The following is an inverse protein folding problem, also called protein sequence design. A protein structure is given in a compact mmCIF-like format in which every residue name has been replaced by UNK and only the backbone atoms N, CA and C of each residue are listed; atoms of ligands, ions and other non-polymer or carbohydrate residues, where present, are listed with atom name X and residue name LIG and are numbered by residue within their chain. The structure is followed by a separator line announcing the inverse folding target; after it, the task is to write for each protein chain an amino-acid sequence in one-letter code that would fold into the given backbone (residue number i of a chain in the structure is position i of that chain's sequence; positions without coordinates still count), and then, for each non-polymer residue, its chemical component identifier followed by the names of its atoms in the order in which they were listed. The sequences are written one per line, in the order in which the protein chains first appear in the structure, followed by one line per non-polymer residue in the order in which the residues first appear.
data_IF_388257579151
#
_entry.id   IF_388257579151
#
_cell.length_a   1.000
_cell.length_b   1.000
_cell.length_c   1.000
_cell.angle_alpha   90.00
_cell.angle_beta   90.00
_cell.angle_gamma   90.00
#
_symmetry.space_group_name_H-M   'P 1'
#
loop_
_entity.id
_entity.type
_entity.pdbx_description
1 polymer ?
#
# COMPACT_ATOMS: atom_id res chain seq x y z
N UNK A 1 13.63 -6.26 -3.15
CA UNK A 1 12.25 -6.40 -2.79
C UNK A 1 12.13 -7.49 -1.73
N UNK A 2 11.67 -7.49 -0.58
CA UNK A 2 11.48 -8.41 0.80
C UNK A 2 11.25 -9.76 0.74
N UNK A 3 11.59 -10.96 1.19
CA UNK A 3 11.12 -12.43 1.04
C UNK A 3 9.95 -11.79 1.00
N UNK A 4 8.72 -11.11 2.64
CA UNK A 4 7.67 -10.85 2.78
C UNK A 4 7.10 -10.59 1.22
N UNK A 5 7.19 -9.40 0.44
CA UNK A 5 6.39 -9.07 -0.67
C UNK A 5 5.98 -9.88 -1.76
N UNK A 6 6.68 -11.13 -1.90
CA UNK A 6 6.39 -12.36 -2.15
C UNK A 6 5.83 -13.39 -1.73
N UNK A 7 5.30 -13.12 -0.20
CA UNK A 7 4.53 -14.38 0.41
C UNK A 7 2.39 -14.12 0.21
N UNK A 8 2.88 -12.81 -0.94
CA UNK A 8 1.20 -12.95 -1.21
C UNK A 8 1.15 -13.57 -2.69
N UNK A 9 2.04 -14.54 -3.39
CA UNK A 9 1.82 -14.74 -4.57
C UNK A 9 0.99 -16.23 -4.36
N UNK A 10 1.09 -16.83 -3.21
CA UNK A 10 -0.13 -18.15 -2.93
C UNK A 10 -1.22 -17.58 -2.62
N UNK A 11 -1.44 -16.58 -1.94
CA UNK A 11 -2.97 -16.04 -1.95
C UNK A 11 -3.41 -14.83 -2.65
N UNK A 12 -3.06 -14.71 -3.87
CA UNK A 12 -3.05 -14.15 -4.52
C UNK A 12 -4.61 -14.05 -5.08
N UNK A 13 -5.43 -15.08 -5.57
CA UNK A 13 -6.96 -15.00 -5.66
C UNK A 13 -7.75 -15.03 -4.34
N UNK A 14 -7.32 -15.12 -3.22
CA UNK A 14 -8.42 -14.77 -2.05
C UNK A 14 -8.04 -12.99 -1.80
N UNK A 15 -6.65 -12.66 -1.84
CA UNK A 15 -7.09 -11.41 -2.01
C UNK A 15 -7.03 -10.42 -2.89
N UNK A 16 -7.04 -11.24 -4.19
CA UNK A 16 -8.10 -9.61 -4.98
C UNK A 16 -9.68 -10.19 -4.68
N UNK A 17 -10.37 -10.88 -4.39
CA UNK A 17 -11.75 -11.53 -3.73
C UNK A 17 -11.90 -10.28 -2.82
N UNK A 18 -11.29 -10.11 -1.57
CA UNK A 18 -11.82 -9.57 -0.01
C UNK A 18 -11.46 -8.40 -0.04
N UNK A 19 -10.14 -7.78 -0.73
CA UNK A 19 -9.74 -6.28 -0.61
C UNK A 19 -10.23 -5.47 -0.93
N UNK A 20 -10.51 -4.25 0.04
CA UNK A 20 -11.41 -3.36 -0.44
C UNK A 20 -10.79 -2.68 -1.85
N UNK A 21 -11.58 -2.16 -2.84
CA UNK A 21 -10.74 -1.19 -3.64
C UNK A 21 -10.78 0.28 -3.77
N UNK A 22 -10.87 1.25 -4.04
CA UNK A 22 -10.73 2.43 -4.36
C UNK A 22 -12.06 3.61 -4.82
N UNK A 23 -12.28 4.30 -4.01
CA UNK A 23 -13.25 5.33 -4.37
C UNK A 23 -12.87 6.38 -5.59
N UNK A 24 -13.61 6.57 -6.28
CA UNK A 24 -13.76 7.33 -7.57
C UNK A 24 -13.13 9.03 -6.63
N UNK A 25 -13.52 9.26 -5.88
CA UNK A 25 -12.70 10.45 -5.47
C UNK A 25 -11.66 10.57 -5.43
N UNK A 26 -11.08 9.21 -4.76
CA UNK A 26 -9.58 9.17 -4.63
C UNK A 26 -8.91 9.33 -6.42
N UNK A 27 -9.48 8.75 -7.40
CA UNK A 27 -8.74 9.24 -8.76
C UNK A 27 -9.03 10.88 -9.04
N UNK A 28 -9.92 11.10 -9.01
CA UNK A 28 -10.52 12.97 -9.09
C UNK A 28 -9.49 13.65 -8.34
N UNK A 29 -9.05 13.25 -7.28
CA UNK A 29 -8.11 14.11 -6.09
C UNK A 29 -6.81 13.48 -6.49
N UNK A 30 -6.29 12.86 -7.00
CA UNK A 30 -4.79 12.27 -7.85
C UNK A 30 -4.65 13.42 -8.97
N UNK A 31 -6.01 13.41 -10.02
CA UNK A 31 -5.72 14.60 -11.08
C UNK A 31 -5.87 16.14 -10.55
N UNK A 32 -6.63 16.67 -10.02
CA UNK A 32 -6.92 17.96 -9.16
C UNK A 32 -4.78 17.69 -8.91
N UNK A 33 -4.65 17.06 -7.60
CA UNK A 33 -2.93 17.30 -7.63
C UNK A 33 -1.82 17.11 -8.26
N UNK A 34 -2.16 16.36 -9.16
CA UNK A 34 -1.14 16.10 -10.32
C UNK A 34 -1.34 17.50 -11.39
N UNK A 35 -2.35 17.63 -11.78
CA UNK A 35 -2.75 18.99 -12.20
C UNK A 35 -3.12 18.07 -13.75
N UNK A 36 -3.38 17.43 -14.19
CA UNK A 36 -3.86 16.77 -15.14
C UNK A 36 -4.91 15.39 -15.24
N UNK A 37 -5.71 15.24 -16.51
CA UNK A 37 -6.48 14.27 -16.49
C UNK A 37 -6.03 13.01 -16.30
N UNK A 38 -6.27 11.84 -16.04
CA UNK A 38 -6.04 10.29 -16.37
C UNK A 38 -6.06 10.02 -17.51
N UNK A 39 -7.32 10.62 -18.60
CA UNK A 39 -7.46 10.11 -19.64
C UNK A 39 -6.50 10.78 -20.68
N UNK A 40 -6.28 9.63 -20.82
CA UNK A 40 -4.57 9.62 -21.93
C UNK A 40 -3.34 9.64 -21.44
N UNK A 41 -3.09 9.87 -20.23
CA UNK A 41 -2.05 9.88 -19.36
C UNK A 41 -1.51 8.62 -19.33
N UNK A 42 -0.33 8.57 -19.84
CA UNK A 42 0.60 7.82 -20.18
C UNK A 42 1.02 7.18 -17.95
N UNK A 43 0.67 6.16 -17.46
CA UNK A 43 0.52 5.92 -16.10
C UNK A 43 1.35 4.51 -16.23
N UNK A 44 2.38 4.28 -14.88
CA UNK A 44 2.96 3.74 -14.53
C UNK A 44 2.41 3.36 -12.75
N UNK A 45 1.79 1.93 -12.92
CA UNK A 45 1.21 1.47 -11.36
C UNK A 45 2.23 0.68 -11.19
N UNK A 46 2.88 0.61 -10.14
CA UNK A 46 4.28 0.01 -9.64
C UNK A 46 3.67 -0.61 -8.24
N UNK A 47 4.22 -2.21 -8.04
CA UNK A 47 3.68 -2.69 -7.08
C UNK A 47 2.29 -2.76 -7.39
N UNK A 48 1.91 -3.21 -8.56
CA UNK A 48 0.33 -3.31 -8.88
C UNK A 48 -0.67 -4.58 -8.28
N UNK A 49 0.28 -5.74 -8.16
CA UNK A 49 -0.72 -6.76 -7.14
C UNK A 49 -1.23 -7.07 -8.17
N UNK A 50 -2.67 -7.36 -7.31
CA UNK A 50 -3.78 -8.24 -8.60
C UNK A 50 -4.18 -7.15 -9.70
N UNK A 51 -4.19 -5.78 -9.62
CA UNK A 51 -4.50 -4.95 -10.27
C UNK A 51 -5.82 -3.98 -10.08
N UNK A 52 -6.17 -3.96 -8.65
CA UNK A 52 -6.81 -2.99 -8.22
C UNK A 52 -7.31 -1.59 -8.61
N UNK A 53 -5.49 -1.14 -8.70
CA UNK A 53 -5.76 0.64 -8.59
C UNK A 53 -5.53 0.66 -10.45
N UNK A 54 -4.73 -0.66 -10.42
CA UNK A 54 -4.37 -0.30 -12.19
C UNK A 54 -5.77 -0.48 -13.24
N UNK A 55 -6.63 -1.01 -12.75
CA UNK A 55 -7.85 -1.41 -13.32
C UNK A 55 -8.37 -0.14 -13.51
N UNK A 56 -8.71 0.30 -11.95
CA UNK A 56 -9.27 1.64 -12.22
C UNK A 56 -8.52 2.77 -12.92
N UNK A 57 -7.32 2.81 -12.74
CA UNK A 57 -6.35 4.01 -13.52
C UNK A 57 -7.42 3.54 -14.90
N UNK A 58 -6.98 2.71 -15.84
CA UNK A 58 -7.28 2.24 -16.88
C UNK A 58 -8.78 2.36 -17.54
N UNK A 59 -9.85 2.57 -16.47
CA UNK A 59 -11.45 2.81 -16.47
C UNK A 59 -11.69 3.71 -16.77
N UNK A 60 -10.65 4.95 -15.96
CA UNK A 60 -10.84 6.54 -15.89
C UNK A 60 -9.91 6.85 -17.73
N UNK A 61 -9.49 6.15 -18.49
CA UNK A 61 -9.09 6.02 -19.27
C UNK A 61 -7.54 6.43 -19.99
N UNK A 62 -7.14 6.28 -18.81
CA UNK A 62 -5.25 6.16 -18.74
C UNK A 62 -4.59 5.04 -18.89
N UNK A 63 -3.78 5.30 -20.21
CA UNK A 63 -2.28 4.13 -20.96
C UNK A 63 -1.62 3.41 -20.04
N UNK A 64 -2.33 2.48 -19.15
CA UNK A 64 -1.19 2.04 -17.59
C UNK A 64 -0.76 0.99 -18.21
N UNK A 65 0.86 0.70 -17.64
CA UNK A 65 1.49 -0.23 -17.78
C UNK A 65 1.58 -0.76 -16.24
N UNK A 66 1.10 -1.83 -15.90
CA UNK A 66 1.28 -2.39 -14.79
C UNK A 66 2.88 -3.14 -14.28
N UNK A 67 3.60 -2.55 -13.27
CA UNK A 67 4.74 -2.97 -12.65
C UNK A 67 4.41 -3.74 -11.38
N UNK A 68 4.89 -5.14 -11.23
CA UNK A 68 4.71 -6.24 -10.16
C UNK A 68 5.64 -7.58 -10.51
N UNK A 69 6.77 -7.19 -8.88
CA UNK A 69 7.51 -8.79 -8.54
C UNK A 69 6.85 -9.63 -8.46
N UNK A 70 5.92 -10.15 -7.78
CA UNK A 70 5.15 -10.87 -7.38
C UNK A 70 4.86 -11.94 -8.66
N UNK A 71 5.35 -13.38 -9.20
CA UNK A 71 4.66 -14.21 -9.76
C UNK A 71 3.41 -14.27 -9.85
N UNK A 72 2.70 -14.58 -9.06
CA UNK A 72 1.45 -15.09 -8.68
C UNK A 72 0.67 -14.10 -8.89
N UNK A 73 0.77 -13.07 -8.57
CA UNK A 73 -0.09 -11.65 -8.13
C UNK A 73 0.22 -11.14 -9.80
N UNK A 74 1.29 -11.16 -10.91
CA UNK A 74 1.10 -10.42 -11.42
C UNK A 74 0.65 -11.95 -13.11
N UNK A 75 0.59 -12.94 -12.91
CA UNK A 75 -0.67 -13.31 -13.19
C UNK A 75 -2.05 -13.38 -13.08
N UNK A 76 -1.89 -13.33 -11.61
CA UNK A 76 -3.58 -12.64 -11.51
C UNK A 76 -4.30 -11.74 -12.08
N UNK A 77 -3.32 -10.27 -12.44
CA UNK A 77 -3.49 -9.00 -12.61
C UNK A 77 -3.61 -9.64 -14.01
N UNK A 78 -2.88 -10.32 -15.00
CA UNK A 78 -3.05 -10.33 -16.62
C UNK A 78 -4.17 -11.73 -17.16
N UNK A 79 -4.99 -12.28 -15.86
CA UNK A 79 -5.96 -13.04 -16.18
C UNK A 79 -7.44 -12.49 -16.20
N UNK A 80 -7.35 -11.14 -14.92
CA UNK A 80 -8.08 -10.53 -14.79
C UNK A 80 -8.21 -9.05 -15.29
N UNK A 81 -7.13 -8.81 -16.14
CA UNK A 81 -7.54 -7.46 -17.52
C UNK A 81 -6.12 -7.59 -17.91
N UNK A 82 -6.60 -8.59 -19.11
CA UNK A 82 -5.75 -9.64 -20.29
C UNK A 82 -5.12 -7.84 -21.49
N UNK A 83 -6.02 -6.87 -21.35
CA UNK A 83 -5.62 -5.76 -22.23
C UNK A 83 -4.74 -4.67 -21.65
N UNK A 84 -4.33 -5.25 -20.50
CA UNK A 84 -3.30 -3.98 -19.71
C UNK A 84 -1.97 -4.76 -19.38
N UNK A 85 -0.71 -4.24 -20.04
CA UNK A 85 0.40 -4.24 -19.81
C UNK A 85 0.97 -4.77 -18.80
N UNK A 86 1.45 -5.71 -18.47
CA UNK A 86 2.18 -6.77 -16.66
C UNK A 86 3.35 -6.80 -17.10
N UNK A 87 4.52 -6.16 -16.63
CA UNK A 87 5.97 -5.44 -16.56
C UNK A 87 6.24 -6.44 -15.27
N UNK A 88 7.34 -7.37 -15.58
CA UNK A 88 7.88 -8.02 -14.22
C UNK A 88 8.97 -6.97 -14.08
N UNK A 89 8.93 -6.24 -12.37
CA UNK A 89 10.10 -5.68 -12.07
C UNK A 89 9.76 -5.07 -10.67
N UNK A 90 9.98 -4.41 -9.60
CA UNK A 90 10.05 -3.53 -8.95
C UNK A 90 10.56 -2.26 -8.86
N UNK A 91 10.04 -1.73 -7.49
CA UNK A 91 10.29 0.04 -7.53
C UNK A 91 11.50 0.60 -7.33
N UNK A 92 12.17 -0.37 -7.00
CA UNK A 92 13.63 -0.03 -6.37
C UNK A 92 14.67 0.01 -8.12
N UNK A 93 14.09 -0.71 -9.23
CA UNK A 93 14.71 -0.43 -10.65
C UNK A 93 13.86 -0.76 -11.32
N UNK A 94 13.13 0.37 -12.03
CA UNK A 94 12.16 0.47 -13.09
C UNK A 94 12.21 -0.41 -14.02
N UNK A 95 11.76 -1.22 -15.13
CA UNK A 95 11.83 -1.66 -16.15
C UNK A 95 11.16 -0.89 -17.38
N UNK A 96 11.21 0.71 -16.84
CA UNK A 96 10.79 1.59 -17.94
C UNK A 96 11.35 2.38 -18.06
N UNK A 97 11.52 3.03 -19.63
CA UNK A 97 12.09 4.17 -20.34
C UNK A 97 12.01 5.52 -19.96
N UNK A 98 13.27 6.23 -19.50
CA UNK A 98 13.55 7.07 -19.09
C UNK A 98 12.77 8.22 -19.94
N UNK A 99 12.01 9.49 -18.88
CA UNK A 99 10.95 10.39 -19.51
C UNK A 99 9.61 9.51 -19.90
N UNK A 100 8.90 8.53 -19.89
CA UNK A 100 7.93 7.48 -20.52
C UNK A 100 6.89 8.08 -19.96
N UNK A 101 6.92 8.48 -18.74
CA UNK A 101 5.31 8.43 -18.35
C UNK A 101 5.24 9.89 -17.21
N UNK A 102 3.76 10.36 -17.66
CA UNK A 102 3.12 11.14 -16.45
C UNK A 102 2.96 11.24 -15.46
N UNK A 103 2.95 9.85 -15.40
CA UNK A 103 2.27 9.71 -13.41
C UNK A 103 3.38 8.20 -13.20
N UNK A 104 3.66 8.31 -12.03
CA UNK A 104 3.82 7.10 -11.33
C UNK A 104 2.87 7.04 -10.09
N UNK A 105 2.17 5.38 -9.62
CA UNK A 105 1.15 5.52 -8.87
C UNK A 105 1.79 4.44 -7.73
N UNK A 106 1.93 4.41 -6.58
CA UNK A 106 2.46 3.51 -5.76
C UNK A 106 0.82 3.15 -5.02
N UNK A 107 0.00 2.02 -4.84
CA UNK A 107 -0.94 1.85 -4.72
C UNK A 107 -0.64 0.86 -3.45
N UNK A 108 -0.79 1.70 -2.01
CA UNK A 108 0.02 0.76 -1.24
C UNK A 108 1.31 -0.09 -1.27
N UNK A 109 1.97 0.53 -1.69
CA UNK A 109 3.59 0.00 -2.63
C UNK A 109 4.26 0.45 -1.68
N UNK A 110 4.59 1.57 -1.52
CA UNK A 110 5.82 2.61 -1.19
C UNK A 110 6.43 1.45 -0.29
N UNK A 111 6.15 1.32 0.53
CA UNK A 111 6.65 1.33 1.78
C UNK A 111 7.65 -0.07 1.70
N UNK A 112 7.46 -0.74 0.61
CA UNK A 112 8.14 -2.01 0.16
C UNK A 112 9.46 -1.62 -0.49
N UNK A 113 9.88 -0.48 -1.08
CA UNK A 113 10.86 0.38 -1.70
C UNK A 113 11.79 0.56 -0.61
N UNK A 114 12.91 1.03 -1.00
CA UNK A 114 13.96 1.59 -0.68
C UNK A 114 14.55 3.33 -1.40
N UNK A 115 13.63 4.34 -0.71
CA UNK A 115 13.91 5.49 -0.78
C UNK A 115 15.22 6.07 -1.79
N UNK A 116 15.84 5.66 -1.05
CA UNK A 116 17.65 5.96 -2.04
C UNK A 116 17.69 4.94 -3.66
N UNK A 117 16.94 4.43 -3.43
CA UNK A 117 16.76 4.49 -5.31
C UNK A 117 15.44 4.21 -5.80
N UNK A 118 14.42 4.09 -5.40
CA UNK A 118 12.95 4.25 -5.82
C UNK A 118 12.92 5.94 -6.10
N UNK A 119 13.51 6.86 -5.61
CA UNK A 119 13.03 8.23 -5.50
C UNK A 119 14.03 8.47 -6.86
N UNK A 120 15.18 8.09 -7.19
CA UNK A 120 15.93 8.09 -8.68
C UNK A 120 15.45 7.95 -9.78
N UNK A 121 15.01 6.26 -9.59
CA UNK A 121 14.05 5.67 -10.25
C UNK A 121 12.72 6.53 -11.08
N UNK A 122 12.00 7.40 -9.69
CA UNK A 122 10.79 7.90 -10.34
C UNK A 122 10.73 9.21 -10.99
N UNK A 123 11.98 9.97 -10.69
CA UNK A 123 13.03 11.01 -11.46
C UNK A 123 13.18 10.46 -12.92
N UNK A 124 13.58 9.29 -12.97
CA UNK A 124 14.57 9.12 -14.52
C UNK A 124 12.79 8.63 -15.39
N UNK A 125 12.02 8.30 -14.89
CA UNK A 125 10.60 7.22 -15.62
C UNK A 125 9.71 8.59 -15.74
N UNK A 126 9.65 9.27 -14.96
CA UNK A 126 8.44 10.23 -15.42
C UNK A 126 9.19 11.04 -16.28
N UNK A 127 8.59 11.84 -16.82
CA UNK A 127 8.87 13.11 -17.54
C UNK A 127 8.59 14.68 -16.88
N UNK A 128 9.67 15.87 -17.43
CA UNK A 128 9.29 16.71 -17.18
C UNK A 128 8.39 17.17 -16.74
N UNK A 129 7.59 17.69 -15.73
CA UNK A 129 5.93 18.42 -15.24
C UNK A 129 5.30 16.76 -15.06
N UNK A 130 5.51 15.70 -15.17
CA UNK A 130 5.24 14.71 -14.60
C UNK A 130 4.90 14.51 -12.55
N UNK A 131 4.31 13.46 -12.37
CA UNK A 131 3.72 12.98 -11.06
C UNK A 131 3.79 12.07 -10.28
N UNK A 132 4.37 11.66 -9.02
CA UNK A 132 4.28 10.85 -8.37
C UNK A 132 3.00 10.76 -7.30
N UNK A 133 2.74 9.56 -7.70
CA UNK A 133 0.95 9.33 -6.38
C UNK A 133 1.30 8.24 -5.33
N UNK A 134 1.27 8.40 -3.88
CA UNK A 134 1.68 7.50 -3.29
C UNK A 134 0.18 7.43 -2.09
N UNK A 135 -0.48 6.27 -2.11
CA UNK A 135 -1.48 6.24 -1.55
C UNK A 135 -1.59 5.18 -0.36
N UNK A 136 -2.11 5.18 0.61
CA UNK A 136 -2.66 4.20 1.92
C UNK A 136 -4.11 4.26 1.86
N UNK A 137 -4.93 3.17 2.18
CA UNK A 137 -5.95 3.05 2.34
C UNK A 137 -6.40 2.58 3.61
N UNK A 138 -6.50 2.90 5.09
CA UNK A 138 -6.55 2.70 6.50
C UNK A 138 -7.85 2.80 7.03
N UNK A 139 -8.29 1.70 7.84
CA UNK A 139 -9.59 1.63 8.37
C UNK A 139 -9.49 2.77 9.07
N UNK A 140 -10.65 3.46 8.64
CA UNK A 140 -11.27 4.51 9.91
C UNK A 140 -11.39 4.17 11.12
N UNK A 141 -10.57 4.58 11.23
CA UNK A 141 -10.58 4.64 13.42
C UNK A 141 -11.41 5.51 13.95
N UNK A 142 -11.99 6.37 13.52
CA UNK A 142 -12.94 7.59 13.98
C UNK A 142 -14.41 6.52 14.73
N UNK A 143 -14.31 5.36 13.88
CA UNK A 143 -15.51 3.93 14.01
C UNK A 143 -15.52 3.64 15.11
N UNK A 144 -16.39 3.50 16.06
CA UNK A 144 -15.96 3.05 17.53
C UNK A 144 -15.80 1.73 17.31
N UNK A 145 -16.63 0.65 16.66
CA UNK A 145 -16.19 -1.03 16.07
C UNK A 145 -14.83 -1.15 15.80
N UNK A 146 -14.50 -0.34 14.64
CA UNK A 146 -13.67 -0.17 13.80
C UNK A 146 -12.16 0.05 15.23
N UNK A 147 -12.10 0.64 15.50
CA UNK A 147 -11.05 1.19 16.32
C UNK A 147 -10.55 0.61 17.49
N UNK A 148 -11.93 -0.60 18.23
CA UNK A 148 -11.75 -1.58 19.14
C UNK A 148 -10.95 -2.48 18.20
N UNK A 149 -11.95 -3.17 17.12
CA UNK A 149 -10.76 -4.03 16.03
C UNK A 149 -9.55 -4.08 15.66
N UNK A 150 -8.88 -2.71 15.40
CA UNK A 150 -7.29 -2.30 15.40
C UNK A 150 -7.18 -2.61 16.84
N UNK A 151 -7.67 -2.35 17.95
CA UNK A 151 -6.79 -2.63 18.96
C UNK A 151 -6.55 -3.51 19.07
N UNK A 152 -7.79 -5.08 19.46
CA UNK A 152 -7.84 -6.41 18.95
C UNK A 152 -6.36 -7.08 18.33
N UNK A 153 -6.40 -6.27 17.11
CA UNK A 153 -5.53 -6.83 16.14
C UNK A 153 -4.25 -6.30 17.27
N UNK A 154 -3.85 -5.19 17.21
CA UNK A 154 -2.57 -4.81 17.58
C UNK A 154 -2.00 -5.50 18.98
N UNK A 155 -3.01 -5.57 20.19
CA UNK A 155 -2.64 -6.51 21.41
C UNK A 155 -2.57 -8.08 20.94
N UNK A 156 -2.90 -8.30 19.91
CA UNK A 156 -2.81 -9.94 19.39
C UNK A 156 -1.74 -10.18 18.63
N UNK A 157 -0.84 -9.05 17.99
CA UNK A 157 0.35 -9.13 17.48
C UNK A 157 1.50 -8.86 17.67
N UNK A 158 1.10 -7.91 18.68
CA UNK A 158 1.82 -7.29 19.69
C UNK A 158 2.53 -8.55 20.75
N UNK A 159 1.36 -8.79 21.70
CA UNK A 159 1.44 -10.01 22.60
C UNK A 159 2.44 -11.69 22.03
N UNK A 160 2.66 -11.86 20.54
CA UNK A 160 3.58 -12.63 20.04
C UNK A 160 4.57 -12.45 19.42
N UNK A 161 4.80 -11.27 19.71
CA UNK A 161 6.57 -9.90 19.58
C UNK A 161 6.22 -10.25 18.01
N UNK A 162 6.00 -9.12 17.43
CA UNK A 162 6.50 -9.01 16.05
C UNK A 162 7.98 -9.76 15.74
N UNK A 163 8.13 -10.83 14.66
CA UNK A 163 9.58 -11.97 14.46
C UNK A 163 10.48 -10.55 14.14
N UNK A 164 11.18 -10.37 15.26
CA UNK A 164 12.12 -9.75 15.32
C UNK A 164 12.86 -9.08 13.22
N UNK A 165 12.55 -7.86 13.45
CA UNK A 165 13.04 -7.28 11.55
C UNK A 165 14.54 -7.72 11.61
N UNK A 166 14.81 -8.66 10.86
CA UNK A 166 16.39 -9.02 10.36
C UNK A 166 16.55 -8.43 9.66
N UNK A 167 17.41 -7.15 10.11
CA UNK A 167 18.55 -6.59 8.89
C UNK A 167 18.45 -5.28 9.03
N UNK A 168 17.55 -4.56 9.72
CA UNK A 168 18.06 -2.94 10.49
C UNK A 168 18.76 -2.70 11.44
N UNK A 169 19.98 -2.18 11.74
CA UNK A 169 20.86 -1.75 12.46
C UNK A 169 19.81 -1.38 13.57
N UNK A 170 20.34 -1.89 15.03
CA UNK A 170 19.68 -1.31 15.76
C UNK A 170 19.73 0.69 16.12
N UNK A 171 19.11 1.45 17.06
CA UNK A 171 19.76 2.74 17.16
C UNK A 171 20.73 3.05 17.65
N UNK A 172 20.91 1.89 18.67
CA UNK A 172 22.88 1.80 19.43
C UNK A 172 23.56 1.37 18.17
N UNK A 173 23.42 0.83 17.41
CA UNK A 173 24.55 0.39 16.33
C UNK A 173 24.91 1.20 15.66
N UNK A 174 23.41 2.69 15.20
CA UNK A 174 23.72 3.42 14.30
C UNK A 174 24.49 4.33 14.77
N UNK A 175 24.36 4.71 16.10
CA UNK A 175 25.23 5.32 16.40
C UNK A 175 26.47 5.11 16.82
N UNK A 176 26.97 3.78 17.13
CA UNK A 176 28.07 3.38 17.17
C UNK A 176 28.54 3.76 15.69
N UNK A 177 28.29 3.13 14.75
CA UNK A 177 28.59 3.60 13.64
C UNK A 177 28.56 4.87 13.40
N UNK A 178 28.20 6.16 13.93
CA UNK A 178 28.14 7.50 13.03
C UNK A 178 29.17 7.88 14.27
N UNK A 179 29.34 7.40 15.62
CA UNK A 179 30.87 8.01 16.10
C UNK A 179 31.96 7.19 16.16
N UNK A 180 32.00 6.22 14.74
CA UNK A 180 33.38 5.51 14.32
C UNK A 180 33.71 6.45 13.18
N UNK A 181 32.80 7.46 12.48
CA UNK A 181 33.28 7.66 11.18
C UNK A 181 32.72 9.46 11.37
N UNK A 182 32.61 9.95 12.31
CA UNK A 182 32.96 11.33 12.68
C UNK A 182 32.21 11.92 11.52
N UNK A 183 30.53 11.46 11.60
CA UNK A 183 29.65 12.37 10.51
C UNK A 183 28.91 13.66 11.28
N UNK A 184 28.59 14.35 10.65
CA UNK A 184 27.79 15.79 11.53
C UNK A 184 26.50 15.04 11.86
N UNK A 185 26.13 15.72 12.89
CA UNK A 185 24.59 15.52 13.88
C UNK A 185 23.51 16.63 12.49
N UNK A 186 22.79 15.41 11.69
CA UNK A 186 21.44 16.37 11.35
C UNK A 186 20.63 16.81 12.67
N UNK A 187 20.08 17.75 12.06
CA UNK A 187 18.88 18.00 13.15
C UNK A 187 17.41 17.18 13.03
N UNK A 188 17.57 16.99 14.02
CA UNK A 188 16.15 16.16 14.82
C UNK A 188 14.87 16.53 14.34
N UNK A 189 14.18 16.35 13.53
CA UNK A 189 12.71 16.93 13.19
C UNK A 189 11.71 16.50 13.85
N UNK A 190 10.91 16.77 14.45
CA UNK A 190 10.07 16.26 15.07
C UNK A 190 9.34 15.18 14.46
N UNK A 191 9.34 13.73 15.36
CA UNK A 191 8.81 12.47 15.02
C UNK A 191 7.08 13.39 14.61
N UNK A 192 6.74 12.96 13.68
CA UNK A 192 5.54 12.80 13.19
C UNK A 192 5.15 11.38 13.66
N UNK A 193 4.11 11.35 14.82
CA UNK A 193 3.89 10.16 15.00
C UNK A 193 2.82 9.24 13.74
N UNK A 194 3.45 8.39 13.02
CA UNK A 194 2.93 7.05 12.03
C UNK A 194 3.62 6.35 11.85
N UNK A 195 3.40 4.92 12.19
CA UNK A 195 3.89 3.93 12.35
C UNK A 195 5.21 3.80 11.11
N UNK A 196 6.39 3.52 11.39
CA UNK A 196 7.52 3.75 10.76
C UNK A 196 7.25 2.95 9.58
N UNK A 197 6.64 2.62 8.95
CA UNK A 197 6.72 2.16 7.66
C UNK A 197 6.05 2.85 6.75
N UNK A 198 5.92 4.50 7.10
CA UNK A 198 5.08 5.09 5.64
C UNK A 198 5.79 6.64 6.10
N UNK A 199 7.30 6.52 5.73
CA UNK A 199 7.70 7.69 5.49
C UNK A 199 7.67 8.05 3.75
N UNK A 200 7.25 8.94 3.77
CA UNK A 200 6.87 10.19 2.81
C UNK A 200 8.89 10.18 1.72
N UNK A 201 9.20 9.90 0.96
CA UNK A 201 10.64 10.18 0.59
C UNK A 201 10.97 11.67 0.28
N UNK A 202 12.34 11.90 0.73
CA UNK A 202 12.72 13.18 0.50
C UNK A 202 13.47 13.58 -0.85
N UNK A 203 13.40 14.64 -1.02
CA UNK A 203 14.17 14.89 -2.94
C UNK A 203 13.12 15.00 -3.62
N UNK A 204 12.01 14.38 -3.70
CA UNK A 204 11.30 14.88 -4.77
C UNK A 204 10.15 16.48 -5.41
N UNK A 205 10.69 17.34 -4.27
CA UNK A 205 9.61 18.72 -4.06
C UNK A 205 8.66 18.02 -2.69
N UNK A 206 7.97 19.05 -2.52
CA UNK A 206 7.12 19.26 -1.71
C UNK A 206 5.85 18.33 -2.03
N UNK A 207 4.88 17.51 -1.20
CA UNK A 207 3.69 16.34 -1.49
C UNK A 207 2.82 17.01 -0.74
N UNK A 208 2.08 17.52 -1.66
CA UNK A 208 0.43 17.55 -1.86
C UNK A 208 -0.34 16.79 -1.20
N UNK A 209 -1.02 16.49 -0.02
CA UNK A 209 -2.17 15.58 0.24
C UNK A 209 -3.41 15.95 0.26
N UNK A 210 -3.87 14.85 0.07
CA UNK A 210 -5.97 14.27 0.57
C UNK A 210 -5.86 13.40 1.12
N UNK A 211 -6.86 13.42 1.77
CA UNK A 211 -7.56 12.38 2.82
C UNK A 211 -8.64 12.24 1.79
N UNK A 212 -8.94 10.81 1.79
CA UNK A 212 -10.77 10.65 1.28
C UNK A 212 -10.93 9.72 1.72
N UNK A 213 -12.34 9.83 2.82
CA UNK A 213 -13.21 8.90 3.22
C UNK A 213 -14.12 8.56 2.34
N UNK A 214 -14.28 6.96 2.71
CA UNK A 214 -15.01 5.98 2.00
C UNK A 214 -15.52 4.89 2.82
N UNK A 215 -16.65 4.28 2.76
CA UNK A 215 -17.52 3.00 2.84
C UNK A 215 -17.52 2.01 1.91
N UNK A 216 -17.94 0.94 2.35
CA UNK A 216 -18.60 0.14 1.57
C UNK A 216 -19.30 -1.25 2.31
N UNK A 217 -20.55 -1.86 2.17
CA UNK A 217 -21.08 -2.79 2.93
C UNK A 217 -20.84 -3.95 2.20
N UNK A 218 -20.43 -5.16 3.05
CA UNK A 218 -20.05 -6.17 2.87
C UNK A 218 -20.55 -7.41 3.83
N UNK A 219 -20.81 -8.74 3.65
CA UNK A 219 -21.32 -9.79 4.03
C UNK A 219 -20.28 -9.53 5.58
N UNK A 220 -20.42 -10.20 6.32
CA UNK A 220 -19.45 -10.32 7.65
C UNK A 220 -18.51 -11.32 7.35
N UNK A 221 -18.57 -12.50 6.48
CA UNK A 221 -17.81 -13.17 5.96
C UNK A 221 -16.50 -13.06 5.37
N UNK A 222 -16.98 -11.89 4.31
CA UNK A 222 -16.44 -11.05 3.44
C UNK A 222 -15.33 -10.09 4.44
N UNK A 223 -15.86 -9.64 5.30
CA UNK A 223 -15.17 -8.73 6.18
C UNK A 223 -13.95 -9.42 6.95
N UNK A 224 -14.41 -10.62 7.65
CA UNK A 224 -13.87 -11.35 8.20
C UNK A 224 -12.36 -12.15 7.13
N UNK A 225 -13.00 -12.59 5.95
CA UNK A 225 -12.00 -13.12 4.82
C UNK A 225 -10.94 -11.70 4.19
N UNK A 226 -11.20 -10.48 4.50
CA UNK A 226 -10.72 -9.81 3.92
C UNK A 226 -9.40 -8.92 4.88
N UNK A 227 -9.89 -9.41 6.42
CA UNK A 227 -9.11 -9.17 7.89
C UNK A 227 -7.94 -10.05 7.56
N UNK A 228 -8.37 -11.77 7.37
CA UNK A 228 -7.22 -12.99 7.11
C UNK A 228 -6.57 -12.99 5.88
N UNK A 229 -6.74 -11.91 5.27
CA UNK A 229 -5.84 -11.54 3.93
C UNK A 229 -4.89 -10.63 4.29
N UNK A 230 -4.72 -10.25 5.05
CA UNK A 230 -2.90 -9.32 6.11
C UNK A 230 -2.14 -9.97 5.90
N UNK A 231 -1.01 -9.80 5.59
CA UNK A 231 0.75 -9.95 5.55
C UNK A 231 0.77 -10.98 6.84
N UNK A 232 0.31 -9.96 8.13
CA UNK A 232 0.26 -10.67 9.79
C UNK A 232 -0.39 -11.98 9.84
N UNK A 233 -1.38 -12.34 9.10
CA UNK A 233 -1.90 -13.58 9.20
C UNK A 233 -1.80 -14.47 7.94
N UNK A 234 -0.95 -14.19 7.28
CA UNK A 234 -0.49 -14.77 5.75
C UNK A 234 1.00 -15.61 7.27
N UNK A 235 1.46 -14.63 7.78
CA UNK A 235 2.82 -15.14 8.26
C UNK A 235 2.38 -16.38 9.98
N UNK A 236 1.22 -15.56 10.11
CA UNK A 236 0.65 -16.68 11.65
C UNK A 236 0.35 -17.90 11.04
N UNK A 237 -0.39 -18.36 10.15
CA UNK A 237 -0.36 -19.49 9.34
C UNK A 237 -1.72 -19.91 9.51
N UNK A 238 -2.43 -21.16 9.05
CA UNK A 238 -3.98 -21.22 9.00
C UNK A 238 -4.55 -21.57 10.07
N UNK A 239 -4.28 -22.05 11.04
CA UNK A 239 -4.88 -22.78 12.29
C UNK A 239 -4.67 -21.47 13.13
N UNK A 240 -3.55 -20.42 13.46
CA UNK A 240 -3.75 -19.45 13.76
C UNK A 240 -5.15 -18.27 13.44
N UNK A 241 -4.55 -18.27 12.31
CA UNK A 241 -5.58 -17.19 11.35
C UNK A 241 -7.46 -18.38 11.71
N UNK A 242 -7.65 -19.23 11.67
CA UNK A 242 -8.96 -19.75 11.76
C UNK A 242 -9.44 -19.29 13.12
N UNK A 243 -8.46 -19.80 14.18
CA UNK A 243 -8.64 -19.25 15.31
C UNK A 243 -9.00 -17.66 15.61
N UNK A 244 -8.30 -16.66 15.11
CA UNK A 244 -8.61 -15.20 15.40
C UNK A 244 -9.62 -14.98 14.83
N UNK A 245 -9.94 -15.53 13.49
CA UNK A 245 -11.41 -15.25 12.84
C UNK A 245 -12.46 -15.24 13.78
N UNK A 246 -12.81 -16.61 13.88
CA UNK A 246 -13.50 -17.41 14.84
C UNK A 246 -13.85 -16.31 16.11
N UNK A 247 -12.50 -16.02 17.00
CA UNK A 247 -13.06 -14.86 17.95
C UNK A 247 -13.64 -14.05 17.66
N UNK A 248 -12.97 -13.37 16.34
CA UNK A 248 -13.28 -11.82 16.08
C UNK A 248 -15.02 -12.19 15.34
N UNK A 249 -15.25 -13.17 14.93
CA UNK A 249 -16.74 -13.62 14.61
C UNK A 249 -17.75 -13.04 15.69
N UNK A 250 -17.32 -14.12 16.74
CA UNK A 250 -17.85 -13.69 18.32
C UNK A 250 -18.50 -12.42 18.47
N UNK A 251 -17.29 -11.36 18.50
CA UNK A 251 -17.49 -10.28 19.03
C UNK A 251 -18.33 -9.55 18.07
N UNK A 252 -18.16 -9.40 16.41
CA UNK A 252 -18.37 -8.71 15.76
C UNK A 252 -20.25 -9.26 15.40
N UNK A 253 -20.69 -10.19 15.56
CA UNK A 253 -21.98 -10.71 14.90
C UNK A 253 -22.86 -10.14 15.78
N UNK A 254 -22.65 -9.58 17.44
CA UNK A 254 -23.95 -8.68 18.26
C UNK A 254 -23.92 -7.58 17.48
N UNK A 255 -22.69 -6.84 16.97
CA UNK A 255 -22.83 -5.23 16.53
C UNK A 255 -24.01 -5.48 14.95
N UNK A 256 -23.44 -6.31 14.29
CA UNK A 256 -24.41 -6.76 12.55
C UNK A 256 -25.31 -7.57 12.87
N UNK A 257 -26.70 -7.66 13.12
CA UNK A 257 -27.57 -8.52 13.16
C UNK A 257 -28.21 -8.97 12.21
N UNK A 258 -28.11 -8.17 11.39
CA UNK A 258 -28.31 -8.24 9.92
C UNK A 258 -27.11 -8.78 8.72
N UNK A 259 -26.03 -9.70 9.48
CA UNK A 259 -24.49 -9.84 8.97
C UNK A 259 -23.98 -9.14 7.95
N UNK A 260 -24.40 -8.15 8.17
CA UNK A 260 -24.04 -6.58 7.20
C UNK A 260 -22.57 -5.80 7.70
N UNK A 261 -21.63 -5.59 6.98
CA UNK A 261 -20.58 -4.74 8.26
C UNK A 261 -20.78 -3.63 7.76
N UNK A 262 -20.52 -2.30 7.70
CA UNK A 262 -19.73 -1.41 6.69
C UNK A 262 -18.62 -0.98 7.10
N UNK A 263 -17.61 -1.33 6.58
CA UNK A 263 -16.39 -1.28 6.68
C UNK A 263 -16.32 0.33 6.24
N UNK A 264 -15.69 1.36 6.95
CA UNK A 264 -15.43 2.50 6.44
C UNK A 264 -13.71 2.93 6.77
N UNK A 265 -13.08 3.45 5.93
CA UNK A 265 -11.99 3.60 5.49
C UNK A 265 -11.32 5.10 5.04
N UNK A 266 -10.30 5.19 5.42
CA UNK A 266 -9.51 6.28 4.79
C UNK A 266 -7.95 6.61 3.85
N UNK A 267 -8.26 7.11 2.94
CA UNK A 267 -7.44 7.18 1.32
C UNK A 267 -6.41 8.22 2.25
N UNK A 268 -5.03 8.06 2.67
CA UNK A 268 -4.07 9.39 2.68
C UNK A 268 -3.21 9.51 1.36
N UNK A 269 -3.98 9.99 0.48
CA UNK A 269 -2.95 10.33 -0.73
C UNK A 269 -2.19 11.65 -0.83
N UNK A 270 -0.57 11.17 -1.37
CA UNK A 270 0.51 12.42 -1.42
C UNK A 270 0.96 12.09 -3.21
N UNK A 271 0.99 13.25 -3.24
CA UNK A 271 1.53 13.54 -5.19
C UNK A 271 2.40 14.74 -4.44
N UNK A 272 3.15 14.19 -5.27
CA UNK A 272 4.55 15.40 -5.44
C UNK A 272 4.91 15.65 -7.10
N UNK A 273 5.08 17.02 -7.71
CA UNK A 273 5.43 16.56 -8.98
C UNK A 273 6.97 17.46 -9.29
N UNK A 274 7.67 16.63 -10.61
CA UNK A 274 8.76 16.66 -11.05
C UNK A 274 8.74 17.49 -11.59
#
# INVERSE_FOLDING_TARGET
MTTRARSFDAAAASYAAHRPGYPPALFDAVEELAGRPLVGARVADVGAGTGMATALLHERGAEVVAVEPGDGMAAQLRRAHAGIPVVRGDGDRLPLATGAFDLLTYAQAWHWTDPAHSVPEARRVLRPGGALAIWWNDSDTTVPWIAEQEARLAAFFGAKGEPAQEGKPSKQEKREKREKWQEPEEPEEPETQGSGFRTLPRGLGGFATRSVRWSRRVPLDAHLANLASHSAFLMLGEVGTRAYVAAERELLAPHFPDGTVEESYVVSLHVARV
#
